data_IF_385099831970
#
_entry.id   IF_385099831970
#
_cell.length_a   1.000
_cell.length_b   1.000
_cell.length_c   1.000
_cell.angle_alpha   90.00
_cell.angle_beta   90.00
_cell.angle_gamma   90.00
#
_symmetry.space_group_name_H-M   'P 1'
#
loop_
_entity.id
_entity.type
_entity.pdbx_description
1 polymer ?
#
# COMPACT_ATOMS: atom_id res chain seq x y z
N UNK A 1 3.81 -39.71 -56.07
CA UNK A 1 4.60 -38.41 -55.98
C UNK A 1 4.40 -38.06 -54.43
N UNK A 2 5.81 -38.22 -54.32
CA UNK A 2 5.96 -38.38 -52.95
C UNK A 2 6.43 -36.66 -52.59
N UNK A 3 5.91 -36.47 -51.38
CA UNK A 3 5.72 -35.10 -50.57
C UNK A 3 7.29 -35.08 -49.43
N UNK A 4 8.23 -34.27 -50.06
CA UNK A 4 9.34 -34.07 -48.97
C UNK A 4 9.08 -33.56 -47.75
N UNK A 5 9.39 -34.18 -46.99
CA UNK A 5 9.84 -33.95 -45.55
C UNK A 5 10.70 -32.92 -45.32
N UNK A 6 10.47 -31.33 -44.76
CA UNK A 6 11.70 -30.65 -44.32
C UNK A 6 12.05 -31.22 -43.05
N UNK A 7 13.50 -31.05 -42.48
CA UNK A 7 13.72 -31.24 -41.57
C UNK A 7 13.34 -29.96 -40.30
N UNK A 8 12.83 -30.59 -38.88
CA UNK A 8 12.98 -29.46 -38.49
C UNK A 8 14.45 -28.58 -37.52
N UNK A 9 14.46 -27.64 -37.83
CA UNK A 9 15.39 -26.90 -36.71
C UNK A 9 15.08 -26.51 -35.86
N UNK A 10 16.00 -27.67 -34.71
CA UNK A 10 15.64 -27.31 -33.22
C UNK A 10 17.44 -26.45 -32.89
N UNK A 11 16.64 -25.59 -32.62
CA UNK A 11 17.34 -24.06 -31.71
C UNK A 11 17.51 -24.62 -30.77
N UNK A 12 19.09 -24.91 -30.13
CA UNK A 12 19.37 -24.99 -28.76
C UNK A 12 19.41 -23.94 -28.28
N UNK A 13 18.11 -23.72 -27.68
CA UNK A 13 18.52 -22.62 -26.11
C UNK A 13 19.58 -22.46 -26.03
N UNK A 14 20.97 -21.55 -26.24
CA UNK A 14 21.80 -21.96 -24.97
C UNK A 14 21.65 -21.15 -24.07
N UNK A 15 21.85 -21.78 -22.78
CA UNK A 15 21.40 -21.31 -21.40
C UNK A 15 22.46 -20.39 -21.51
N UNK A 16 22.49 -18.92 -21.15
CA UNK A 16 22.98 -18.05 -20.83
C UNK A 16 23.58 -18.31 -19.55
N UNK A 17 24.52 -18.70 -18.68
CA UNK A 17 24.82 -18.78 -17.38
C UNK A 17 24.63 -17.47 -17.02
N UNK A 18 23.83 -17.30 -16.25
CA UNK A 18 23.76 -15.99 -15.59
C UNK A 18 25.39 -15.83 -14.52
N UNK A 19 26.11 -14.90 -14.83
CA UNK A 19 27.39 -14.30 -14.33
C UNK A 19 27.35 -14.35 -12.87
N UNK A 20 27.03 -15.29 -11.91
CA UNK A 20 26.68 -15.32 -10.59
C UNK A 20 27.69 -14.82 -9.59
N UNK A 21 28.19 -13.87 -9.03
CA UNK A 21 29.27 -13.69 -7.87
C UNK A 21 29.10 -14.35 -6.69
N UNK A 22 29.75 -15.10 -6.31
CA UNK A 22 29.66 -15.60 -4.99
C UNK A 22 30.28 -14.94 -3.98
N UNK A 23 29.37 -14.02 -3.09
CA UNK A 23 30.02 -13.60 -1.80
C UNK A 23 30.89 -14.55 -0.83
N UNK A 24 32.39 -14.51 -0.65
CA UNK A 24 33.04 -15.02 0.55
C UNK A 24 32.06 -14.37 1.82
N UNK A 25 31.18 -15.66 2.46
CA UNK A 25 30.63 -15.69 3.27
C UNK A 25 31.68 -15.23 4.85
N UNK A 26 31.44 -13.42 4.86
CA UNK A 26 31.62 -12.75 5.75
C UNK A 26 30.45 -13.29 6.89
N UNK A 27 31.07 -13.87 8.34
CA UNK A 27 30.05 -14.13 9.30
C UNK A 27 29.03 -12.73 9.22
N UNK A 28 27.77 -13.10 8.79
CA UNK A 28 26.56 -12.25 9.25
C UNK A 28 26.34 -11.79 10.50
N UNK A 29 26.20 -10.73 10.83
CA UNK A 29 25.72 -10.25 12.51
C UNK A 29 23.99 -11.09 12.43
N UNK A 30 23.82 -11.72 13.39
CA UNK A 30 22.97 -11.99 13.94
C UNK A 30 22.09 -11.52 15.37
N UNK A 31 20.68 -10.69 15.18
CA UNK A 31 19.92 -10.61 15.44
C UNK A 31 19.09 -11.32 16.22
N UNK A 32 18.44 -11.89 17.17
CA UNK A 32 17.62 -13.09 17.00
C UNK A 32 16.66 -12.94 18.50
N UNK A 33 16.38 -11.49 18.88
CA UNK A 33 15.67 -11.41 20.19
C UNK A 33 14.23 -11.18 19.51
N UNK A 34 13.59 -11.17 18.99
CA UNK A 34 12.57 -10.65 18.46
C UNK A 34 10.86 -11.69 18.44
N UNK A 35 10.19 -11.62 18.75
CA UNK A 35 9.09 -12.50 18.48
C UNK A 35 8.66 -11.98 17.42
N UNK A 36 8.00 -10.66 16.62
CA UNK A 36 7.51 -10.48 15.65
C UNK A 36 8.65 -9.55 14.91
N UNK A 37 8.84 -9.52 13.36
CA UNK A 37 9.61 -8.96 12.63
C UNK A 37 8.25 -8.47 11.67
N UNK A 38 8.39 -7.13 11.51
CA UNK A 38 7.50 -6.54 10.42
C UNK A 38 8.54 -6.08 9.51
N UNK A 39 7.61 -6.26 8.18
CA UNK A 39 8.93 -5.31 7.12
C UNK A 39 8.13 -4.57 6.39
N UNK A 40 8.60 -3.21 6.02
CA UNK A 40 7.34 -2.05 5.96
C UNK A 40 6.97 -1.26 6.41
N UNK A 41 7.11 -0.12 6.79
CA UNK A 41 6.54 0.96 8.02
C UNK A 41 5.50 1.13 7.10
N UNK A 42 4.73 0.86 6.39
CA UNK A 42 3.23 1.31 5.72
C UNK A 42 2.11 1.71 6.79
N UNK A 43 1.13 2.22 6.21
CA UNK A 43 -0.16 2.23 7.12
C UNK A 43 0.04 0.64 7.85
N UNK A 44 -0.23 -0.11 7.05
CA UNK A 44 -0.41 -1.80 7.59
C UNK A 44 0.79 -2.03 8.35
N UNK A 45 2.06 -1.92 8.46
CA UNK A 45 2.77 -2.22 8.76
C UNK A 45 2.87 -1.50 10.34
N UNK A 46 2.84 -0.36 10.41
CA UNK A 46 2.30 0.71 11.52
C UNK A 46 1.59 0.16 12.91
N UNK A 47 0.17 -0.27 12.30
CA UNK A 47 -1.03 -0.71 12.72
C UNK A 47 -0.35 -2.42 13.43
N UNK A 48 0.11 -2.94 12.26
CA UNK A 48 0.35 -4.36 12.77
C UNK A 48 1.73 -4.33 13.99
N UNK A 49 2.35 -3.40 13.95
CA UNK A 49 3.58 -3.16 15.09
C UNK A 49 3.33 -2.95 16.25
N UNK A 50 2.07 -2.19 16.02
CA UNK A 50 1.27 -1.20 17.13
C UNK A 50 0.30 -2.83 18.22
N UNK A 51 -0.38 -3.25 17.13
CA UNK A 51 -0.92 -4.32 17.49
C UNK A 51 -0.54 -5.67 18.58
N UNK A 52 0.73 -5.71 17.71
CA UNK A 52 1.53 -7.08 18.16
C UNK A 52 2.18 -6.72 19.66
N UNK A 53 2.81 -5.42 19.92
CA UNK A 53 3.50 -5.23 20.73
C UNK A 53 2.39 -4.76 22.08
N UNK A 54 1.03 -4.40 21.68
CA UNK A 54 0.25 -3.91 23.03
C UNK A 54 -0.40 -5.74 23.59
N UNK A 55 -0.19 -6.68 22.58
CA UNK A 55 -0.44 -7.79 22.58
C UNK A 55 0.99 -8.77 23.52
N UNK A 56 1.92 -7.54 23.63
CA UNK A 56 3.01 -8.04 24.81
C UNK A 56 4.36 -9.17 23.88
N UNK A 57 4.42 -8.85 22.55
CA UNK A 57 5.13 -9.47 21.48
C UNK A 57 6.45 -8.68 21.54
N UNK A 58 8.23 -8.88 22.14
CA UNK A 58 8.75 -8.30 21.56
C UNK A 58 8.91 -7.90 19.97
N UNK A 59 8.67 -6.81 19.33
CA UNK A 59 8.54 -6.26 18.07
C UNK A 59 9.36 -5.68 17.76
N UNK A 60 10.17 -5.82 16.37
CA UNK A 60 10.47 -4.87 15.53
C UNK A 60 9.82 -4.03 14.35
N UNK A 61 9.64 -3.69 13.74
CA UNK A 61 9.44 -2.88 12.11
C UNK A 61 10.61 -2.04 12.11
N UNK A 62 10.58 -2.69 10.41
CA UNK A 62 11.64 -2.50 9.63
C UNK A 62 11.51 -2.09 8.32
N UNK A 63 11.77 -0.64 8.48
CA UNK A 63 11.94 0.06 7.09
C UNK A 63 12.70 0.82 6.55
N UNK A 64 12.37 0.37 4.61
CA UNK A 64 13.51 1.29 4.12
C UNK A 64 13.84 2.45 3.92
N UNK A 65 12.86 3.44 4.20
CA UNK A 65 13.26 4.81 4.49
C UNK A 65 13.40 5.38 5.80
N UNK A 66 13.64 6.69 5.95
CA UNK A 66 13.39 7.70 7.67
C UNK A 66 12.34 7.92 7.49
N UNK A 67 10.89 7.36 7.31
CA UNK A 67 9.81 7.46 7.79
C UNK A 67 8.79 6.56 7.68
N UNK A 68 8.15 6.60 9.17
CA UNK A 68 6.34 5.67 8.79
C UNK A 68 5.16 5.93 7.76
N UNK A 69 4.89 5.26 7.85
CA UNK A 69 3.06 5.78 6.78
C UNK A 69 3.22 5.61 5.40
N UNK A 70 4.06 5.30 4.68
CA UNK A 70 4.60 4.95 3.10
C UNK A 70 3.66 5.97 2.30
N UNK A 71 2.41 5.10 2.42
CA UNK A 71 1.88 6.12 0.63
C UNK A 71 1.11 7.47 1.62
N UNK A 72 0.58 7.23 2.52
CA UNK A 72 0.54 8.82 3.41
C UNK A 72 1.03 9.87 3.89
N UNK A 73 2.44 9.40 3.66
CA UNK A 73 3.62 10.52 3.87
C UNK A 73 4.70 9.78 3.09
N UNK A 74 5.28 9.23 2.88
CA UNK A 74 6.26 9.12 1.36
C UNK A 74 5.81 9.22 0.30
N UNK A 75 4.77 8.86 -0.29
CA UNK A 75 3.77 8.54 -1.43
C UNK A 75 2.98 10.09 -1.71
N UNK A 76 2.84 10.50 -0.67
CA UNK A 76 2.23 11.71 -0.03
C UNK A 76 0.89 11.91 -1.02
N UNK A 77 -0.14 10.76 -1.06
CA UNK A 77 -1.46 10.45 -1.15
C UNK A 77 -1.97 11.79 -0.45
N UNK A 78 -2.97 12.47 -1.21
CA UNK A 78 -3.49 13.60 -0.67
C UNK A 78 -4.51 13.51 0.36
N UNK A 79 -5.50 12.21 -0.03
CA UNK A 79 -6.37 11.92 0.70
C UNK A 79 -6.05 10.84 1.25
N UNK A 80 -7.42 10.66 2.30
CA UNK A 80 -7.80 9.15 2.66
C UNK A 80 -9.17 8.80 2.04
N UNK A 81 -9.10 7.88 1.51
CA UNK A 81 -10.36 6.84 0.45
C UNK A 81 -11.28 7.13 1.67
N UNK A 82 -12.77 7.17 1.57
CA UNK A 82 -14.24 7.07 2.15
C UNK A 82 -13.67 6.11 3.64
N UNK A 83 -13.87 6.73 4.57
CA UNK A 83 -13.77 6.02 6.21
C UNK A 83 -15.15 5.44 6.42
N UNK A 84 -16.23 5.92 5.51
CA UNK A 84 -17.73 6.12 5.95
C UNK A 84 -18.15 4.72 4.64
N UNK A 85 -19.60 3.97 5.09
CA UNK A 85 -20.76 3.57 4.13
C UNK A 85 -21.35 4.48 3.52
N UNK A 86 -21.12 5.72 4.11
CA UNK A 86 -22.10 7.01 3.73
C UNK A 86 -23.24 7.12 5.07
N UNK A 87 -23.12 6.38 6.24
CA UNK A 87 -23.91 6.41 7.51
C UNK A 87 -22.42 6.81 8.58
N UNK A 88 -21.89 5.77 8.98
CA UNK A 88 -20.85 5.36 9.88
C UNK A 88 -19.53 4.99 9.27
N UNK A 89 -18.56 5.60 10.25
CA UNK A 89 -17.11 5.16 10.24
C UNK A 89 -17.09 3.27 10.13
N UNK A 90 -16.76 2.52 9.11
CA UNK A 90 -16.43 1.45 8.67
C UNK A 90 -14.84 0.74 9.48
N UNK A 91 -14.30 1.87 8.88
CA UNK A 91 -13.18 1.37 9.39
C UNK A 91 -12.19 2.08 11.28
N UNK A 92 -12.44 0.85 11.72
CA UNK A 92 -12.92 0.81 13.62
C UNK A 92 -11.51 0.48 13.81
N UNK A 93 -11.40 0.55 15.07
CA UNK A 93 -9.73 0.61 16.32
C UNK A 93 -8.78 1.16 15.82
N UNK A 94 -7.24 1.15 15.52
CA UNK A 94 -6.32 1.81 15.15
C UNK A 94 -6.71 2.73 13.47
N UNK A 95 -7.37 2.00 13.01
CA UNK A 95 -7.40 3.21 11.79
C UNK A 95 -8.33 4.24 11.84
N UNK A 96 -9.29 4.30 13.00
CA UNK A 96 -9.83 5.27 13.34
C UNK A 96 -9.62 6.35 14.51
N UNK A 97 -8.77 5.55 15.50
CA UNK A 97 -7.88 6.13 15.81
C UNK A 97 -6.73 7.05 14.88
N UNK A 98 -6.40 6.80 14.44
CA UNK A 98 -5.06 7.18 13.50
C UNK A 98 -5.54 8.64 12.54
N UNK A 99 -6.80 7.96 11.87
CA UNK A 99 -8.19 8.84 10.81
C UNK A 99 -8.37 9.87 11.85
N UNK A 100 -8.79 9.81 12.41
CA UNK A 100 -9.50 11.16 13.59
C UNK A 100 -8.07 11.85 13.96
N UNK A 101 -7.37 11.18 14.57
CA UNK A 101 -5.56 12.44 15.10
C UNK A 101 -5.19 12.62 13.92
N UNK A 102 -5.07 12.51 12.74
CA UNK A 102 -4.66 12.63 10.95
C UNK A 102 -5.78 14.35 10.92
N UNK A 103 -6.96 14.42 11.32
CA UNK A 103 -7.95 15.53 11.15
C UNK A 103 -7.20 16.69 11.65
N UNK A 104 -6.64 16.49 12.74
CA UNK A 104 -5.97 17.52 13.42
C UNK A 104 -4.82 18.57 12.89
N UNK A 105 -4.44 17.69 11.86
CA UNK A 105 -3.21 18.30 11.02
C UNK A 105 -3.87 19.10 9.79
N UNK A 106 -5.00 19.31 9.49
CA UNK A 106 -6.09 19.60 8.92
C UNK A 106 -6.93 20.18 8.89
N UNK A 107 -6.99 21.87 9.62
CA UNK A 107 -7.89 22.48 10.20
C UNK A 107 -9.17 22.97 9.48
N UNK A 108 -8.76 22.99 8.20
CA UNK A 108 -9.46 23.33 7.24
C UNK A 108 -10.78 22.42 6.98
N UNK A 109 -10.36 21.23 7.33
CA UNK A 109 -11.59 20.45 7.04
C UNK A 109 -12.63 20.12 7.84
N UNK A 110 -13.77 20.17 7.68
CA UNK A 110 -15.08 20.11 8.65
C UNK A 110 -14.85 19.05 9.63
N UNK A 111 -14.47 18.67 11.15
CA UNK A 111 -14.87 17.63 11.87
C UNK A 111 -15.60 16.47 11.81
N UNK A 112 -16.62 16.94 11.04
CA UNK A 112 -17.45 15.85 11.05
C UNK A 112 -17.18 14.99 9.35
N UNK A 113 -16.62 15.19 8.55
CA UNK A 113 -15.95 14.82 7.18
C UNK A 113 -15.74 13.19 7.87
N UNK A 114 -15.98 12.60 6.49
CA UNK A 114 -15.77 11.54 7.13
C UNK A 114 -14.87 10.53 5.78
N UNK A 115 -15.06 11.17 4.60
CA UNK A 115 -14.93 10.82 3.21
C UNK A 115 -13.87 12.00 2.34
N UNK A 116 -12.57 11.56 1.81
CA UNK A 116 -11.93 12.20 1.24
C UNK A 116 -10.83 13.59 1.91
N UNK A 117 -11.25 12.99 3.11
CA UNK A 117 -10.55 13.68 3.73
C UNK A 117 -8.87 13.72 3.62
N UNK A 118 -8.41 15.43 3.73
CA UNK A 118 -6.91 15.73 3.08
C UNK A 118 -5.93 15.11 4.41
N UNK A 119 -4.62 14.92 3.56
CA UNK A 119 -3.82 14.44 4.55
C UNK A 119 -2.72 15.24 4.56
N UNK A 120 -2.28 15.75 5.49
CA UNK A 120 -0.91 16.53 5.98
C UNK A 120 0.04 15.01 5.87
N UNK A 121 0.86 14.94 5.17
CA UNK A 121 1.92 14.29 5.52
C UNK A 121 2.86 14.24 6.36
N UNK A 122 3.29 15.43 7.36
CA UNK A 122 4.05 15.21 7.89
C UNK A 122 3.35 15.45 9.26
N UNK A 123 2.39 15.94 9.38
CA UNK A 123 1.90 15.37 10.52
C UNK A 123 1.24 14.00 10.83
N UNK A 124 0.92 13.57 9.95
CA UNK A 124 0.83 11.91 9.99
C UNK A 124 1.90 11.33 9.98
N UNK A 125 2.91 11.43 9.32
CA UNK A 125 4.09 10.76 9.94
C UNK A 125 4.48 10.90 11.60
N UNK A 126 4.25 12.30 12.47
CA UNK A 126 4.31 12.20 13.28
C UNK A 126 3.61 11.70 14.60
N UNK A 127 2.58 11.38 13.89
CA UNK A 127 1.51 10.43 14.81
C UNK A 127 1.86 8.46 14.66
N UNK A 128 2.37 8.39 13.48
CA UNK A 128 2.77 6.65 13.43
C UNK A 128 4.26 6.80 14.20
N UNK A 129 4.74 8.04 13.74
CA UNK A 129 6.09 7.70 15.21
C UNK A 129 5.64 8.02 16.38
N UNK A 130 4.92 8.17 16.72
CA UNK A 130 4.26 8.29 18.47
C UNK A 130 4.11 7.02 19.06
N UNK A 131 2.81 6.75 18.04
CA UNK A 131 1.59 5.59 18.51
C UNK A 131 2.64 4.43 18.65
N UNK A 132 3.68 4.37 17.23
CA UNK A 132 4.60 2.92 17.01
C UNK A 132 5.34 2.82 18.24
N UNK A 133 5.98 3.74 18.68
CA UNK A 133 7.30 4.22 19.84
C UNK A 133 6.62 4.21 21.15
N UNK A 134 5.69 4.49 21.53
CA UNK A 134 4.43 4.51 22.25
C UNK A 134 3.85 3.21 22.46
N UNK A 135 4.16 2.11 21.57
CA UNK A 135 3.55 0.76 21.82
C UNK A 135 4.17 0.04 22.54
N UNK A 136 5.75 0.36 22.83
CA UNK A 136 6.65 -0.25 22.77
C UNK A 136 7.77 -1.27 21.54
N UNK A 137 7.05 -1.16 20.05
CA UNK A 137 7.92 -1.17 19.13
C UNK A 137 8.84 -0.59 19.08
N UNK A 138 10.00 -1.53 18.48
CA UNK A 138 11.17 -0.66 18.35
C UNK A 138 10.87 -0.49 16.69
N UNK A 139 11.87 0.70 16.00
CA UNK A 139 11.83 0.80 14.50
C UNK A 139 13.13 1.09 14.41
N UNK A 140 13.32 0.15 13.35
CA UNK A 140 14.76 0.11 11.97
C UNK A 140 14.24 1.36 10.66
N UNK A 141 14.79 2.09 11.19
CA UNK A 141 14.42 2.94 9.80
C UNK A 141 16.13 2.58 8.72
N UNK A 142 16.03 3.15 7.40
CA UNK A 142 16.84 2.94 6.49
C UNK A 142 17.90 1.44 6.42
N UNK A 143 16.80 0.75 6.86
CA UNK A 143 17.28 -0.84 6.82
C UNK A 143 16.07 -1.44 5.96
N UNK A 144 16.69 -2.23 4.42
CA UNK A 144 15.95 -2.85 3.67
C UNK A 144 16.29 -4.36 3.30
N UNK A 145 15.35 -4.99 3.69
CA UNK A 145 15.10 -6.45 2.81
C UNK A 145 16.11 -6.73 2.08
N UNK A 146 17.14 -7.82 1.93
CA UNK A 146 17.79 -8.08 0.89
C UNK A 146 17.57 -9.72 0.97
N UNK A 147 17.70 -10.53 1.64
CA UNK A 147 17.55 -12.05 1.27
C UNK A 147 16.07 -12.48 2.62
N UNK A 148 15.83 -13.79 2.45
CA UNK A 148 15.03 -14.68 3.26
C UNK A 148 16.08 -15.64 3.02
N UNK A 149 15.92 -16.04 4.64
CA UNK A 149 16.47 -17.46 4.87
C UNK A 149 15.39 -18.85 5.67
N UNK A 150 15.15 -19.68 4.76
CA UNK A 150 14.32 -20.80 5.25
C UNK A 150 15.23 -21.45 6.18
N UNK A 151 14.67 -21.83 7.55
CA UNK A 151 14.90 -23.24 7.92
C UNK A 151 14.37 -24.87 7.45
N UNK A 152 13.38 -24.64 6.43
CA UNK A 152 12.51 -25.48 5.72
C UNK A 152 11.56 -24.92 4.78
N UNK A 153 10.72 -25.81 3.79
CA UNK A 153 10.08 -25.31 2.71
C UNK A 153 8.89 -24.29 3.25
N UNK A 154 8.58 -24.66 4.10
CA UNK A 154 7.35 -23.79 5.05
C UNK A 154 8.23 -23.27 6.05
N UNK A 155 8.97 -22.24 6.98
CA UNK A 155 9.44 -21.75 7.62
C UNK A 155 10.12 -20.57 7.75
N UNK A 156 10.40 -19.31 7.86
CA UNK A 156 11.04 -18.86 7.62
C UNK A 156 12.35 -18.81 9.11
N UNK A 157 13.25 -18.79 8.72
CA UNK A 157 14.61 -18.82 9.44
C UNK A 157 15.21 -17.14 10.30
N UNK A 158 15.17 -16.92 8.99
CA UNK A 158 15.83 -14.96 9.08
C UNK A 158 15.20 -14.31 7.92
N UNK A 159 15.40 -12.90 8.39
CA UNK A 159 15.63 -12.17 7.23
C UNK A 159 17.05 -11.47 7.28
N UNK A 160 17.47 -11.30 5.73
CA UNK A 160 18.64 -9.96 5.89
C UNK A 160 18.34 -8.76 5.43
N UNK A 161 18.88 -8.14 6.02
CA UNK A 161 18.69 -6.45 5.99
C UNK A 161 19.87 -5.77 5.32
N UNK A 162 19.76 -5.18 4.85
CA UNK A 162 21.29 -4.41 4.20
C UNK A 162 20.47 -2.62 4.73
N UNK A 163 21.76 -2.19 5.56
CA UNK A 163 21.66 -1.24 5.77
C UNK A 163 23.23 -0.83 6.31
N UNK A 164 23.26 0.69 7.22
CA UNK A 164 24.29 1.37 7.50
C UNK A 164 25.83 0.14 7.90
N UNK A 165 25.19 -0.65 8.77
CA UNK A 165 25.79 -1.59 9.36
C UNK A 165 26.40 -2.80 8.59
N UNK A 166 26.28 -2.45 7.19
CA UNK A 166 26.37 -3.77 6.44
C UNK A 166 24.85 -4.66 6.63
N UNK A 167 25.31 -5.90 6.11
CA UNK A 167 24.31 -7.08 5.87
C UNK A 167 24.09 -7.51 7.22
N UNK A 168 22.34 -7.31 8.02
CA UNK A 168 22.30 -7.78 9.12
C UNK A 168 20.93 -9.26 9.31
N UNK A 169 20.97 -10.22 9.99
CA UNK A 169 20.19 -11.10 10.29
C UNK A 169 19.56 -10.56 11.19
N UNK A 170 18.11 -10.88 10.58
CA UNK A 170 17.15 -10.39 11.86
C UNK A 170 16.65 -11.87 11.96
N UNK A 171 16.33 -12.29 13.48
CA UNK A 171 15.50 -13.55 13.34
C UNK A 171 14.24 -12.95 14.57
N UNK A 172 13.30 -13.62 14.01
CA UNK A 172 11.89 -13.54 14.44
C UNK A 172 11.40 -15.19 14.95
N UNK A 173 10.29 -15.19 15.54
CA UNK A 173 9.03 -16.07 16.07
C UNK A 173 8.06 -15.99 14.28
N UNK A 174 7.65 -15.08 14.36
CA UNK A 174 6.64 -14.56 13.14
C UNK A 174 6.88 -13.58 12.60
N UNK A 175 6.82 -13.28 11.00
CA UNK A 175 6.90 -12.56 10.15
C UNK A 175 6.02 -11.88 9.77
N UNK A 176 5.89 -10.85 9.32
CA UNK A 176 4.98 -10.21 8.69
C UNK A 176 5.21 -9.16 7.36
N UNK A 177 4.98 -9.51 6.35
CA UNK A 177 4.92 -8.53 5.11
C UNK A 177 3.95 -7.68 5.11
N UNK A 178 4.44 -6.37 5.46
CA UNK A 178 3.61 -5.20 4.87
C UNK A 178 4.22 -4.08 4.40
N UNK A 179 5.26 -5.09 3.17
CA UNK A 179 6.30 -4.27 2.11
C UNK A 179 5.09 -3.32 1.06
N UNK A 180 3.99 -3.84 0.90
CA UNK A 180 2.95 -3.47 -0.11
C UNK A 180 3.06 -3.97 -1.15
N UNK A 181 4.40 -4.59 -1.96
CA UNK A 181 4.56 -5.65 -2.81
C UNK A 181 4.93 -7.08 -2.94
N UNK A 182 4.82 -7.39 -1.61
CA UNK A 182 4.84 -8.84 -0.80
C UNK A 182 6.29 -9.06 -0.96
N UNK A 183 7.59 -8.52 -0.60
CA UNK A 183 8.55 -8.71 -1.01
C UNK A 183 9.01 -9.78 -0.08
N UNK A 184 8.96 -9.98 0.87
CA UNK A 184 9.07 -10.80 2.45
C UNK A 184 8.15 -12.08 1.75
N UNK A 185 7.29 -12.19 1.49
CA UNK A 185 6.73 -13.30 0.84
C UNK A 185 6.97 -14.19 -0.03
N UNK A 186 6.96 -13.21 -1.37
CA UNK A 186 7.42 -13.97 -2.33
C UNK A 186 8.94 -14.70 -2.20
N UNK A 187 9.74 -13.71 -1.62
CA UNK A 187 11.15 -14.21 -1.45
C UNK A 187 11.35 -15.33 -0.29
N UNK A 188 10.57 -15.82 0.34
CA UNK A 188 9.79 -16.91 0.79
C UNK A 188 9.49 -18.27 0.28
N UNK A 189 9.55 -18.14 -1.06
CA UNK A 189 8.35 -18.63 -1.92
C UNK A 189 7.31 -18.81 -1.90
N UNK A 190 6.42 -17.84 -1.26
CA UNK A 190 5.29 -18.26 -1.12
C UNK A 190 4.67 -17.70 -2.79
N UNK A 191 3.40 -18.16 -3.47
CA UNK A 191 2.39 -18.31 -4.64
C UNK A 191 2.37 -16.89 -4.35
N UNK A 192 2.26 -16.48 -5.46
CA UNK A 192 1.48 -14.80 -5.48
C UNK A 192 0.81 -14.80 -7.41
N UNK A 193 -0.32 -13.96 -7.84
CA UNK A 193 -0.35 -13.25 -8.96
C UNK A 193 -0.30 -11.64 -8.89
N UNK A 194 0.05 -11.37 -10.36
CA UNK A 194 0.19 -9.94 -10.65
C UNK A 194 -0.62 -9.12 -11.97
N UNK A 195 -1.09 -8.21 -12.00
CA UNK A 195 -2.05 -7.42 -13.20
C UNK A 195 -3.04 -8.34 -13.12
N UNK A 196 -3.54 -7.75 -14.54
CA UNK A 196 -4.99 -8.24 -14.30
C UNK A 196 -5.51 -8.68 -15.44
N UNK A 197 -4.85 -8.91 -16.41
CA UNK A 197 -4.78 -9.71 -17.69
C UNK A 197 -3.27 -11.13 -18.32
N UNK A 198 -3.62 -11.88 -18.93
CA UNK A 198 -2.75 -12.97 -19.08
C UNK A 198 -1.00 -12.47 -19.34
N UNK A 199 -1.16 -11.30 -19.92
CA UNK A 199 -0.08 -9.91 -20.30
C UNK A 199 0.59 -9.80 -18.71
N UNK A 200 0.19 -9.42 -17.73
CA UNK A 200 0.23 -9.10 -16.61
C UNK A 200 0.69 -7.89 -16.35
N UNK A 201 -0.60 -6.51 -17.28
CA UNK A 201 -0.64 -5.48 -16.89
C UNK A 201 -1.53 -4.95 -15.66
N UNK A 202 -0.43 -4.40 -15.09
CA UNK A 202 -0.76 -3.76 -13.90
C UNK A 202 -1.55 -2.55 -13.65
N UNK A 203 -2.18 -1.80 -12.64
CA UNK A 203 -3.10 -0.54 -12.26
C UNK A 203 -2.10 0.75 -12.72
N UNK A 204 -1.90 1.17 -13.12
CA UNK A 204 -1.60 2.63 -13.60
C UNK A 204 -0.68 3.25 -12.18
N UNK A 205 0.54 3.45 -12.30
CA UNK A 205 1.19 3.78 -10.93
C UNK A 205 1.10 6.01 -11.32
N UNK A 206 1.45 6.25 -9.78
CA UNK A 206 1.93 8.05 -10.37
C UNK A 206 2.32 8.27 -9.41
N UNK A 207 3.01 9.49 -9.67
CA UNK A 207 3.56 10.20 -8.57
C UNK A 207 3.30 11.61 -7.87
N UNK A 208 3.32 11.56 -6.55
CA UNK A 208 2.36 13.05 -5.54
C UNK A 208 3.38 13.68 -5.93
N UNK A 209 2.62 14.82 -6.37
CA UNK A 209 3.80 16.46 -5.87
C UNK A 209 2.49 17.32 -5.10
N UNK A 210 3.32 18.31 -4.71
CA UNK A 210 2.49 19.30 -3.95
C UNK A 210 2.94 20.81 -4.77
N UNK A 211 1.73 21.51 -4.65
CA UNK A 211 2.36 22.78 -5.03
C UNK A 211 1.87 23.93 -3.85
N UNK A 212 3.05 24.83 -4.03
CA UNK A 212 2.21 25.80 -2.49
C UNK A 212 2.59 27.37 -3.36
N UNK A 213 1.98 28.55 -2.98
CA UNK A 213 2.07 29.51 -3.10
C UNK A 213 0.51 29.66 -3.90
N UNK A 214 -0.54 28.81 -3.81
CA UNK A 214 -2.05 28.78 -4.52
C UNK A 214 -2.70 30.27 -4.47
N UNK A 215 -3.68 30.79 -4.65
CA UNK A 215 -4.72 31.28 -4.13
C UNK A 215 -5.61 30.71 -2.95
N UNK A 216 -6.02 30.30 -2.44
CA UNK A 216 -6.59 28.80 -1.66
C UNK A 216 -8.15 29.62 -1.56
N UNK A 217 -8.36 30.95 -1.62
CA UNK A 217 -9.60 31.03 -1.53
C UNK A 217 -10.54 30.87 -3.28
N UNK A 218 -9.28 31.42 -4.31
CA UNK A 218 -9.95 30.88 -5.61
C UNK A 218 -10.02 29.40 -5.51
N UNK A 219 -9.25 28.89 -5.20
CA UNK A 219 -8.87 27.41 -5.37
C UNK A 219 -10.47 26.91 -4.76
N UNK A 220 -10.69 27.32 -3.66
CA UNK A 220 -12.29 26.53 -2.63
C UNK A 220 -12.98 27.21 -3.59
N UNK A 221 -13.48 28.43 -4.00
CA UNK A 221 -14.49 28.93 -4.41
C UNK A 221 -14.53 29.42 -5.95
N UNK A 222 -13.76 29.17 -6.85
CA UNK A 222 -13.44 28.97 -8.09
C UNK A 222 -14.07 27.61 -8.62
N UNK A 223 -13.97 27.62 -10.19
CA UNK A 223 -14.04 26.40 -10.96
C UNK A 223 -13.68 24.97 -10.48
N UNK A 224 -13.96 23.94 -10.26
CA UNK A 224 -13.22 22.78 -9.79
C UNK A 224 -12.11 22.52 -10.79
N UNK A 225 -10.92 22.17 -10.42
CA UNK A 225 -10.29 21.83 -11.13
C UNK A 225 -10.08 20.41 -12.41
N UNK A 226 -11.34 19.77 -11.68
CA UNK A 226 -11.29 18.23 -12.48
C UNK A 226 -12.29 17.70 -11.64
N UNK A 227 -13.22 17.16 -12.94
CA UNK A 227 -14.09 16.48 -12.92
C UNK A 227 -14.05 14.99 -13.88
N UNK A 228 -13.89 13.97 -13.74
CA UNK A 228 -14.23 13.15 -14.29
C UNK A 228 -15.36 12.70 -15.78
N UNK A 229 -14.70 13.22 -16.68
CA UNK A 229 -15.39 13.19 -17.82
C UNK A 229 -16.10 14.68 -17.71
N UNK A 230 -15.67 15.61 -17.01
CA UNK A 230 -16.09 16.87 -17.55
C UNK A 230 -15.11 17.87 -18.46
N UNK A 231 -15.54 17.51 -19.60
CA UNK A 231 -14.27 18.35 -20.87
C UNK A 231 -14.56 19.95 -20.43
N UNK A 232 -15.69 20.24 -19.84
CA UNK A 232 -15.25 22.04 -19.45
C UNK A 232 -14.55 22.42 -18.38
N UNK A 233 -13.74 21.49 -17.45
CA UNK A 233 -12.91 21.52 -16.53
C UNK A 233 -11.47 22.32 -16.82
N UNK A 234 -10.98 23.12 -16.22
CA UNK A 234 -9.30 23.32 -16.87
C UNK A 234 -8.27 22.67 -16.80
N UNK A 235 -8.45 21.44 -16.43
CA UNK A 235 -7.76 19.97 -16.69
C UNK A 235 -7.41 19.52 -18.12
N UNK A 236 -8.84 19.24 -18.57
CA UNK A 236 -9.58 19.08 -19.78
C UNK A 236 -9.06 19.81 -20.84
N UNK A 237 -9.07 21.35 -20.71
CA UNK A 237 -8.92 22.34 -21.24
C UNK A 237 -6.83 22.76 -21.70
N UNK A 238 -6.04 22.22 -20.58
CA UNK A 238 -5.04 22.06 -20.60
C UNK A 238 -4.57 20.74 -21.32
N UNK A 239 -5.16 19.69 -21.17
CA UNK A 239 -4.78 18.40 -22.20
C UNK A 239 -4.99 18.53 -23.78
N UNK A 240 -6.19 19.17 -23.84
CA UNK A 240 -6.65 19.59 -25.12
C UNK A 240 -5.96 20.04 -26.33
N UNK A 241 -5.63 21.08 -25.59
CA UNK A 241 -4.69 22.31 -26.06
C UNK A 241 -2.80 21.11 -26.48
N UNK A 242 -2.71 20.57 -26.68
CA UNK A 242 -1.65 19.74 -27.04
C UNK A 242 -0.15 20.62 -26.07
N UNK A 243 -0.37 21.43 -26.22
CA UNK A 243 1.11 21.99 -25.28
C UNK A 243 1.56 21.36 -23.83
N UNK A 244 1.40 20.75 -23.44
CA UNK A 244 1.68 19.63 -22.34
C UNK A 244 1.13 18.05 -22.57
N UNK A 245 2.21 17.46 -23.04
CA UNK A 245 2.38 16.03 -23.91
C UNK A 245 2.58 15.44 -22.29
N UNK A 246 3.09 15.70 -21.28
CA UNK A 246 2.92 15.08 -20.00
C UNK A 246 1.84 15.18 -19.02
N UNK A 247 0.83 15.88 -18.85
CA UNK A 247 -0.15 16.08 -18.72
C UNK A 247 -1.59 15.27 -19.09
N UNK A 248 -2.02 14.50 -18.51
CA UNK A 248 -3.40 13.20 -18.49
C UNK A 248 -4.53 13.64 -17.78
N UNK A 249 -5.57 13.30 -18.28
CA UNK A 249 -6.78 13.73 -17.42
C UNK A 249 -7.04 13.08 -16.15
N UNK A 250 -5.81 12.99 -14.75
CA UNK A 250 -5.96 12.24 -14.14
C UNK A 250 -5.79 12.98 -13.05
N UNK A 251 -6.14 13.91 -12.29
CA UNK A 251 -5.62 14.57 -10.99
C UNK A 251 -6.41 15.04 -9.94
N UNK A 252 -6.54 14.01 -9.02
CA UNK A 252 -7.15 14.37 -7.74
C UNK A 252 -5.98 15.04 -6.75
N UNK A 253 -6.70 15.68 -5.93
CA UNK A 253 -5.74 17.02 -5.56
C UNK A 253 -6.69 17.72 -3.96
N UNK A 254 -5.94 17.39 -3.34
CA UNK A 254 -6.62 18.76 -1.97
C UNK A 254 -5.72 19.70 -0.96
N UNK A 255 -6.73 20.36 -0.59
CA UNK A 255 -5.78 21.44 -0.21
C UNK A 255 -5.53 20.34 1.40
N UNK A 256 -4.04 20.75 1.55
CA UNK A 256 -3.38 20.47 2.48
C UNK A 256 -2.82 21.28 4.02
N UNK A 257 -3.00 22.02 3.36
CA UNK A 257 -2.49 23.20 4.41
C UNK A 257 -2.72 24.61 3.73
N UNK A 258 -2.35 26.06 5.04
CA UNK A 258 -2.80 27.04 4.51
C UNK A 258 -2.00 27.43 2.64
N UNK A 259 -2.41 27.57 1.35
CA UNK A 259 -1.80 27.95 -0.02
C UNK A 259 -1.02 26.77 -0.41
N UNK A 260 -1.08 25.59 0.14
CA UNK A 260 -0.47 24.16 -0.52
C UNK A 260 -1.49 23.54 -0.86
N UNK A 261 -1.93 22.78 -1.63
CA UNK A 261 -1.96 21.29 -2.74
C UNK A 261 -1.75 20.35 -2.69
N UNK A 262 -1.78 19.24 -2.24
CA UNK A 262 -1.25 17.88 -2.57
C UNK A 262 -1.60 17.30 -4.15
N UNK A 263 -1.18 16.77 -5.07
CA UNK A 263 -1.72 16.10 -5.99
C UNK A 263 -0.98 14.88 -6.57
N UNK A 264 -2.33 13.74 -6.78
CA UNK A 264 -2.12 12.35 -6.67
C UNK A 264 -2.46 12.90 -8.56
N UNK A 265 -1.41 12.89 -9.94
CA UNK A 265 -2.14 13.13 -11.00
C UNK A 265 -0.32 12.19 -11.89
N UNK A 266 -1.14 12.50 -12.90
CA UNK A 266 -0.15 11.78 -13.98
C UNK A 266 0.12 10.27 -14.11
N UNK A 267 -0.61 9.52 -14.68
CA UNK A 267 -0.87 8.18 -14.66
C UNK A 267 0.76 7.52 -15.49
N UNK A 268 0.81 6.57 -15.27
CA UNK A 268 2.22 6.14 -15.75
C UNK A 268 2.07 4.22 -15.36
N UNK A 269 2.13 3.34 -17.08
CA UNK A 269 2.55 2.36 -16.84
C UNK A 269 3.71 1.40 -16.49
N UNK A 270 3.90 1.06 -15.10
CA UNK A 270 5.27 0.86 -14.54
C UNK A 270 5.47 -0.57 -14.24
N UNK A 271 6.03 -1.31 -14.41
CA UNK A 271 6.26 -2.30 -13.90
C UNK A 271 7.16 -2.53 -12.37
N UNK A 272 6.19 -2.29 -11.33
CA UNK A 272 6.32 -1.87 -9.84
C UNK A 272 7.43 -3.39 -9.34
N UNK A 273 8.30 -4.12 -9.70
CA UNK A 273 8.73 -5.25 -9.73
C UNK A 273 10.59 -5.10 -10.36
N UNK A 274 10.22 -4.42 -11.32
CA UNK A 274 11.48 -4.09 -12.25
C UNK A 274 12.01 -2.34 -11.34
N UNK A 275 13.16 -2.83 -11.05
CA UNK A 275 13.74 -1.91 -10.34
C UNK A 275 13.98 -0.45 -10.96
N UNK A 276 14.37 -0.70 -12.65
CA UNK A 276 14.59 0.04 -13.34
C UNK A 276 13.71 0.95 -14.07
N UNK A 277 12.57 0.33 -14.22
CA UNK A 277 11.19 0.69 -14.64
C UNK A 277 10.56 1.76 -13.36
N UNK A 278 11.01 1.56 -12.29
CA UNK A 278 10.97 2.21 -11.16
C UNK A 278 11.60 4.12 -11.00
N UNK A 279 12.78 3.68 -11.47
CA UNK A 279 13.92 4.56 -11.68
C UNK A 279 13.00 5.56 -12.51
N UNK A 280 12.73 5.34 -13.69
CA UNK A 280 12.66 5.60 -14.56
C UNK A 280 11.14 6.55 -14.69
N UNK A 281 10.42 5.52 -14.16
CA UNK A 281 8.94 6.85 -13.48
C UNK A 281 9.39 7.81 -12.55
N UNK A 282 9.84 7.65 -11.36
CA UNK A 282 10.46 8.82 -10.42
C UNK A 282 10.92 10.12 -10.83
N UNK A 283 11.84 9.61 -12.28
CA UNK A 283 12.67 10.91 -12.96
C UNK A 283 11.41 11.66 -13.82
N UNK A 284 10.44 10.62 -14.76
CA UNK A 284 9.27 11.22 -15.20
C UNK A 284 8.13 11.73 -14.46
N UNK A 285 8.02 11.09 -13.38
CA UNK A 285 7.06 11.31 -12.84
C UNK A 285 7.28 12.92 -12.08
N UNK A 286 8.53 13.20 -11.99
CA UNK A 286 8.98 15.08 -11.80
C UNK A 286 9.38 15.51 -12.92
N UNK A 287 9.30 15.06 -13.82
CA UNK A 287 8.79 16.33 -15.26
C UNK A 287 7.31 16.52 -15.68
N UNK A 288 6.75 15.26 -15.36
CA UNK A 288 5.16 15.21 -15.14
C UNK A 288 4.65 16.74 -14.21
N UNK A 289 5.05 16.77 -12.69
CA UNK A 289 4.76 17.57 -11.87
C UNK A 289 5.52 19.11 -12.14
N UNK A 290 6.07 19.58 -13.10
CA UNK A 290 6.56 20.74 -13.65
C UNK A 290 5.67 21.14 -15.12
N UNK A 291 5.24 19.89 -15.54
CA UNK A 291 4.01 20.52 -16.53
C UNK A 291 2.98 20.92 -16.69
N UNK A 292 2.59 19.88 -15.18
CA UNK A 292 1.22 19.92 -14.19
C UNK A 292 0.90 21.08 -13.97
N UNK A 293 2.03 22.30 -13.40
CA UNK A 293 2.04 23.23 -12.70
C UNK A 293 2.02 24.44 -13.93
N UNK A 294 2.77 24.25 -15.21
CA UNK A 294 2.77 25.05 -16.44
C UNK A 294 1.40 25.14 -16.44
N UNK A 295 0.67 23.84 -16.73
CA UNK A 295 -0.87 23.60 -17.23
C UNK A 295 -1.44 24.71 -16.54
N UNK A 296 -1.45 24.13 -15.46
CA UNK A 296 -2.31 25.01 -14.52
C UNK A 296 -2.38 26.53 -14.48
N UNK A 297 -0.65 27.14 -14.60
CA UNK A 297 -0.85 28.29 -14.62
C UNK A 297 -1.34 29.10 -15.90
N UNK A 298 -1.84 28.48 -16.98
CA UNK A 298 -2.23 28.51 -18.37
C UNK A 298 -3.70 28.47 -17.98
N UNK A 299 -3.93 27.57 -17.81
CA UNK A 299 -5.71 27.36 -17.78
C UNK A 299 -6.37 27.84 -16.40
N UNK A 300 -5.51 28.35 -15.32
CA UNK A 300 -6.53 29.18 -13.99
C UNK A 300 -5.30 29.95 -13.36
N UNK A 301 -4.89 30.78 -14.27
CA UNK A 301 -4.07 32.16 -13.05
C UNK A 301 -4.27 32.59 -12.44
N UNK A 302 -5.50 32.45 -11.88
CA UNK A 302 -5.93 33.67 -10.84
C UNK A 302 -5.99 32.57 -9.45
N UNK A 303 -5.89 31.16 -9.82
CA UNK A 303 -5.02 30.29 -8.42
C UNK A 303 -3.63 29.75 -8.40
N UNK A 304 -3.00 29.85 -9.73
CA UNK A 304 -1.72 28.92 -9.86
C UNK A 304 -0.85 30.44 -10.06
N UNK A 305 -1.19 31.80 -10.79
CA UNK A 305 0.30 32.18 -11.37
C UNK A 305 1.50 32.51 -10.29
N UNK A 306 1.53 32.42 -9.33
CA UNK A 306 2.41 32.69 -8.21
C UNK A 306 2.78 31.29 -7.66
N UNK A 307 2.34 30.04 -7.96
CA UNK A 307 2.67 28.34 -7.25
C UNK A 307 3.86 28.38 -8.02
N UNK A 308 4.49 27.52 -7.32
CA UNK A 308 5.72 26.42 -7.43
C UNK A 308 5.67 24.88 -7.12
N UNK A 309 6.25 24.34 -7.54
CA UNK A 309 6.45 22.61 -7.15
C UNK A 309 7.03 23.29 -5.78
N UNK A 310 6.77 22.70 -4.65
CA UNK A 310 7.41 22.45 -3.52
C UNK A 310 7.61 21.42 -3.21
N UNK A 311 7.38 20.03 -3.99
CA UNK A 311 7.78 18.51 -3.00
C UNK A 311 7.17 17.80 -4.13
N UNK A 312 8.01 17.00 -4.62
CA UNK A 312 7.58 15.54 -5.27
C UNK A 312 7.59 14.11 -4.42
N UNK A 313 7.16 13.26 -4.03
CA UNK A 313 7.11 12.04 -3.25
C UNK A 313 8.47 11.26 -3.65
N UNK A 314 8.87 10.82 -2.39
CA UNK A 314 9.87 10.24 -1.94
C UNK A 314 9.98 8.55 -2.60
N UNK A 315 8.59 8.46 -2.39
CA UNK A 315 8.22 6.40 -2.68
C UNK A 315 7.24 7.26 -4.22
N UNK A 316 7.51 6.02 -5.39
CA UNK A 316 6.38 6.08 -6.20
C UNK A 316 4.98 5.79 -5.35
N UNK A 317 3.78 6.21 -6.18
CA UNK A 317 2.38 6.07 -5.42
C UNK A 317 2.06 4.85 -6.56
N UNK A 318 2.56 3.15 -6.61
CA UNK A 318 2.56 2.30 -7.00
C UNK A 318 1.24 1.73 -6.16
N UNK A 319 0.01 1.24 -7.08
CA UNK A 319 -1.43 0.99 -7.13
C UNK A 319 -1.32 -0.46 -7.03
N UNK A 320 -0.71 -1.37 -8.07
CA UNK A 320 -0.77 -2.79 -8.12
C UNK A 320 0.40 -3.71 -8.47
N UNK A 321 1.02 -4.44 -7.70
CA UNK A 321 1.85 -5.45 -8.01
C UNK A 321 1.93 -6.67 -7.63
N UNK A 322 2.27 -7.23 -6.27
CA UNK A 322 1.82 -8.84 -6.41
C UNK A 322 0.69 -8.74 -5.15
N UNK A 323 0.04 -9.96 -5.55
CA UNK A 323 -1.36 -10.31 -4.74
C UNK A 323 -1.02 -11.70 -4.19
N UNK A 324 -0.61 -11.63 -2.98
CA UNK A 324 0.26 -13.25 -2.13
C UNK A 324 -1.23 -14.19 -2.20
N UNK A 325 -0.97 -15.23 -3.00
CA UNK A 325 -2.04 -16.40 -2.74
C UNK A 325 -2.48 -16.66 -1.14
N UNK A 326 -3.14 -16.76 -0.15
CA UNK A 326 -3.40 -16.99 0.77
C UNK A 326 -4.61 -18.00 1.04
N UNK A 327 -4.47 -18.68 2.22
CA UNK A 327 -5.41 -19.65 2.40
C UNK A 327 -6.89 -19.90 1.73
N UNK A 328 -7.40 -18.51 2.02
CA UNK A 328 -8.45 -17.58 1.11
C UNK A 328 -8.15 -16.51 0.20
N UNK A 329 -9.05 -16.62 -1.33
CA UNK A 329 -8.70 -15.55 -2.50
C UNK A 329 -9.92 -14.70 -2.22
N UNK A 330 -10.04 -13.59 -1.69
CA UNK A 330 -11.13 -12.85 -1.69
C UNK A 330 -11.48 -12.48 -2.90
N UNK A 331 -12.74 -12.06 -3.34
CA UNK A 331 -13.11 -12.48 -4.99
C UNK A 331 -13.81 -10.93 -5.38
N UNK A 332 -14.48 -10.46 -6.28
CA UNK A 332 -15.01 -9.39 -6.46
C UNK A 332 -16.22 -10.04 -6.12
N UNK A 333 -17.14 -11.25 -6.76
CA UNK A 333 -18.52 -11.66 -6.23
C UNK A 333 -18.43 -12.07 -4.65
N UNK A 334 -17.59 -12.16 -3.69
CA UNK A 334 -17.41 -12.23 -1.88
C UNK A 334 -17.51 -10.47 -2.10
N UNK A 335 -17.07 -9.52 -3.07
CA UNK A 335 -17.68 -7.98 -2.72
C UNK A 335 -18.90 -7.89 -3.02
N UNK A 336 -19.30 -8.23 -4.13
CA UNK A 336 -21.04 -7.64 -4.52
C UNK A 336 -22.12 -8.68 -3.82
N UNK A 337 -21.26 -9.91 -3.33
CA UNK A 337 -22.55 -10.39 -2.45
C UNK A 337 -22.48 -9.45 -0.29
N UNK A 338 -21.66 -8.54 -0.18
CA UNK A 338 -21.22 -7.69 0.85
C UNK A 338 -21.21 -8.89 1.88
N UNK A 339 -20.21 -10.30 1.51
CA UNK A 339 -20.03 -11.22 2.40
C UNK A 339 -19.42 -10.59 3.91
N UNK A 340 -19.73 -11.57 4.54
CA UNK A 340 -19.13 -11.72 6.15
C UNK A 340 -18.78 -12.79 6.00
N UNK A 341 -17.72 -13.03 7.34
CA UNK A 341 -17.05 -14.65 7.05
C UNK A 341 -16.67 -14.80 9.00
N UNK A 342 -17.28 -15.91 8.75
CA UNK A 342 -16.78 -16.41 9.97
C UNK A 342 -15.00 -16.04 10.78
N UNK A 343 -14.46 -15.68 10.34
CA UNK A 343 -12.89 -15.19 10.43
C UNK A 343 -12.69 -13.75 10.01
N UNK A 344 -13.98 -13.04 10.15
CA UNK A 344 -13.74 -12.16 9.74
C UNK A 344 -13.12 -10.82 10.91
N UNK A 345 -12.03 -10.24 10.40
CA UNK A 345 -11.00 -9.37 10.85
C UNK A 345 -11.66 -7.88 11.07
N UNK A 346 -12.47 -7.38 10.47
CA UNK A 346 -13.09 -6.17 10.33
C UNK A 346 -13.70 -5.86 8.74
N UNK A 347 -14.37 -4.98 8.33
CA UNK A 347 -15.15 -4.07 7.56
C UNK A 347 -14.48 -3.57 6.19
N UNK A 348 -14.60 -3.30 4.84
CA UNK A 348 -14.10 -2.84 4.55
C UNK A 348 -15.56 -2.20 3.25
N UNK A 349 -15.41 -0.95 3.04
CA UNK A 349 -16.49 -0.20 2.27
C UNK A 349 -16.08 -0.03 1.14
N UNK A 350 -14.86 0.52 0.39
CA UNK A 350 -14.66 1.04 -0.48
C UNK A 350 -15.14 0.21 -1.66
N UNK A 351 -14.89 1.18 -2.76
CA UNK A 351 -15.60 0.72 -3.85
C UNK A 351 -14.50 -0.44 -5.20
N UNK A 352 -15.24 -0.90 -5.80
CA UNK A 352 -14.03 -1.34 -7.00
C UNK A 352 -13.30 -0.38 -8.28
N UNK A 353 -12.08 0.11 -8.14
CA UNK A 353 -11.01 0.72 -8.11
C UNK A 353 -9.96 0.65 -8.45
N UNK A 354 -10.25 0.14 -10.14
CA UNK A 354 -9.24 -0.44 -10.61
C UNK A 354 -8.82 0.50 -12.21
N UNK A 355 -7.20 1.13 -12.10
CA UNK A 355 -7.11 2.18 -12.81
C UNK A 355 -6.35 1.07 -13.84
N UNK A 356 -6.82 0.94 -15.11
CA UNK A 356 -7.03 -0.13 -15.84
C UNK A 356 -7.00 0.45 -17.05
N UNK A 357 -8.16 1.34 -17.40
CA UNK A 357 -8.99 1.55 -18.58
C UNK A 357 -9.92 0.33 -18.55
N UNK A 358 -10.07 -0.85 -18.46
CA UNK A 358 -10.80 -1.31 -19.18
C UNK A 358 -12.06 -2.09 -18.00
N UNK A 359 -11.28 -1.79 -16.87
CA UNK A 359 -12.85 -1.39 -15.66
C UNK A 359 -13.60 -0.62 -15.26
N UNK A 360 -14.85 -0.79 -15.35
CA UNK A 360 -15.77 0.32 -14.84
C UNK A 360 -15.94 0.27 -13.10
N UNK A 361 -15.70 1.29 -12.51
CA UNK A 361 -16.11 1.64 -11.12
C UNK A 361 -17.30 1.20 -10.73
N UNK A 362 -17.57 -0.04 -9.62
CA UNK A 362 -18.69 -0.52 -8.90
C UNK A 362 -18.59 0.08 -7.85
N UNK A 363 -19.61 0.56 -6.80
CA UNK A 363 -19.53 1.68 -5.83
C UNK A 363 -20.79 0.52 -4.92
N UNK A 364 -20.55 0.79 -3.90
CA UNK A 364 -21.63 -0.04 -2.56
C UNK A 364 -23.05 1.31 -2.79
N UNK A 365 -23.81 1.05 -2.02
CA UNK A 365 -24.95 1.70 -1.79
C UNK A 365 -24.38 1.94 -0.56
N UNK A 366 -25.12 3.60 0.17
CA UNK A 366 -24.37 3.61 1.42
C UNK A 366 -25.93 2.46 2.37
N UNK A 367 -24.65 2.31 3.40
CA UNK A 367 -25.02 1.41 4.66
C UNK A 367 -24.12 -0.45 4.29
N UNK A 368 -23.79 -0.15 2.98
CA UNK A 368 -23.04 -1.11 2.29
C UNK A 368 -21.33 -1.50 2.80
N UNK A 369 -21.17 -2.79 3.25
CA UNK A 369 -19.82 -3.42 3.22
C UNK A 369 -19.61 -4.68 3.40
N UNK A 370 -18.42 -5.19 3.54
CA UNK A 370 -18.24 -6.79 3.15
C UNK A 370 -17.12 -7.02 4.59
N UNK A 371 -17.09 -8.09 5.09
CA UNK A 371 -16.34 -8.56 6.13
C UNK A 371 -14.51 -8.60 5.19
N UNK A 372 -13.71 -8.97 5.98
CA UNK A 372 -12.35 -9.18 5.49
C UNK A 372 -11.92 -10.60 6.06
N UNK A 373 -11.74 -11.71 5.47
CA UNK A 373 -11.43 -12.61 6.09
C UNK A 373 -9.97 -13.00 6.44
N UNK A 374 -9.70 -13.23 7.33
CA UNK A 374 -8.15 -13.58 8.14
C UNK A 374 -7.34 -14.41 7.26
N UNK A 375 -8.09 -15.60 6.82
CA UNK A 375 -7.24 -16.11 5.97
C UNK A 375 -7.01 -15.56 4.43
N UNK A 376 -7.45 -14.44 4.28
CA UNK A 376 -6.26 -13.84 3.16
C UNK A 376 -5.19 -12.95 3.53
N UNK A 377 -4.72 -13.06 5.02
CA UNK A 377 -3.55 -12.78 5.67
C UNK A 377 -2.52 -13.79 5.95
N UNK A 378 -3.04 -15.67 5.20
CA UNK A 378 -2.07 -16.26 5.55
C UNK A 378 -1.15 -16.81 4.11
N UNK A 379 -0.17 -16.26 3.68
CA UNK A 379 0.40 -17.08 2.86
C UNK A 379 0.31 -18.52 2.71
N UNK A 380 -0.10 -19.07 1.17
CA UNK A 380 -0.32 -20.80 1.53
C UNK A 380 1.09 -21.14 1.94
N UNK A 381 1.35 -22.48 2.33
CA UNK A 381 2.44 -22.79 2.48
C UNK A 381 3.92 -22.45 3.36
N UNK A 382 3.76 -21.37 3.63
CA UNK A 382 4.65 -20.69 4.69
C UNK A 382 3.93 -20.45 6.50
N UNK A 383 4.52 -21.15 7.35
CA UNK A 383 4.08 -21.48 8.91
C UNK A 383 3.69 -20.23 9.67
N UNK A 384 5.08 -19.31 9.47
CA UNK A 384 5.23 -17.86 10.59
C UNK A 384 5.32 -16.80 9.71
N UNK A 385 4.91 -16.74 8.55
CA UNK A 385 4.54 -15.54 7.60
C UNK A 385 2.93 -15.49 7.90
N UNK A 386 2.90 -13.92 7.65
CA UNK A 386 1.02 -13.35 7.87
C UNK A 386 1.87 -11.96 6.18
N UNK A 387 0.64 -12.28 6.11
CA UNK A 387 0.68 -10.41 5.06
C UNK A 387 -0.30 -9.22 5.49
N UNK A 388 0.10 -8.36 5.37
CA UNK A 388 -0.75 -7.08 5.63
C UNK A 388 -1.04 -5.74 4.22
N UNK A 389 -1.62 -5.68 4.46
CA UNK A 389 -2.35 -3.88 3.33
C UNK A 389 -2.10 -4.47 1.89
N UNK A 390 -1.48 -4.06 1.12
CA UNK A 390 -2.16 -4.02 -0.07
C UNK A 390 -1.19 -5.85 -0.86
N UNK A 391 -0.63 -6.07 -0.33
CA UNK A 391 -0.29 -7.60 -0.95
C UNK A 391 -1.04 -9.06 -0.29
N UNK A 392 -2.20 -8.80 -0.09
CA UNK A 392 -2.61 -9.86 0.88
C UNK A 392 -4.03 -11.00 -0.58
N UNK A 393 -4.40 -11.35 0.24
CA UNK A 393 -4.69 -12.57 -0.98
C UNK A 393 -6.30 -12.10 -1.53
N UNK A 394 -6.32 -11.73 -2.51
CA UNK A 394 -7.07 -11.35 -3.44
C UNK A 394 -7.26 -11.52 -5.17
N UNK A 395 -8.67 -11.25 -5.62
CA UNK A 395 -8.31 -11.16 -6.90
C UNK A 395 -8.29 -9.75 -7.50
N UNK A 396 -8.06 -9.75 -8.90
CA UNK A 396 -8.07 -8.53 -9.78
C UNK A 396 -8.53 -7.57 -9.49
N UNK A 397 -9.95 -8.20 -9.44
CA UNK A 397 -11.03 -7.00 -9.29
C UNK A 397 -11.61 -6.40 -7.95
N UNK A 398 -11.44 -7.62 -7.20
CA UNK A 398 -11.71 -6.87 -5.12
C UNK A 398 -10.24 -6.58 -4.90
N UNK A 399 -9.08 -6.45 -5.54
CA UNK A 399 -7.78 -6.25 -5.01
C UNK A 399 -7.56 -4.66 -5.46
N UNK A 400 -8.97 -3.44 -6.13
CA UNK A 400 -9.11 -2.00 -6.52
C UNK A 400 -9.64 -2.06 -5.26
N UNK A 401 -10.49 -2.84 -4.26
CA UNK A 401 -11.09 -2.35 -3.32
C UNK A 401 -10.54 -2.00 -2.05
N UNK A 402 -9.54 -3.31 -1.67
CA UNK A 402 -9.11 -3.79 -0.57
C UNK A 402 -7.31 -2.95 -0.24
N UNK A 403 -7.10 -2.54 -1.32
CA UNK A 403 -5.52 -2.11 -1.21
C UNK A 403 -5.16 -0.39 -0.80
N UNK A 404 -6.61 0.33 -0.64
CA UNK A 404 -6.71 1.55 -0.12
C UNK A 404 -6.35 1.57 1.73
N UNK A 405 -5.88 2.87 1.64
CA UNK A 405 -4.87 2.64 3.77
C UNK A 405 -5.85 2.48 4.70
N UNK A 406 -6.86 2.99 4.76
CA UNK A 406 -8.29 2.26 5.49
C UNK A 406 -8.21 0.99 5.50
N UNK A 407 -8.63 0.14 4.42
CA UNK A 407 -8.11 -1.07 4.51
C UNK A 407 -6.73 -1.88 5.16
N UNK A 408 -6.14 -1.27 4.91
CA UNK A 408 -4.38 -1.38 5.24
C UNK A 408 -4.30 -1.50 6.32
N UNK A 409 -4.74 -0.52 7.21
CA UNK A 409 -4.99 -0.06 8.45
C UNK A 409 -5.53 -1.31 9.00
N UNK A 410 -6.89 -1.53 8.96
CA UNK A 410 -7.73 -2.93 9.77
C UNK A 410 -6.83 -4.48 9.31
N UNK A 411 -5.67 -4.46 8.27
CA UNK A 411 -5.39 -5.69 8.28
C UNK A 411 -4.07 -5.69 8.85
N UNK A 412 -3.70 -4.38 8.88
CA UNK A 412 -2.30 -4.36 9.89
C UNK A 412 -2.35 -4.95 11.08
N UNK A 413 -3.72 -3.77 11.65
CA UNK A 413 -4.07 -4.35 12.81
C UNK A 413 -4.43 -6.38 13.54
N UNK A 414 -4.79 -6.68 12.65
CA UNK A 414 -5.03 -7.81 12.29
C UNK A 414 -4.34 -8.65 12.53
N UNK A 415 -3.38 -8.32 11.38
CA UNK A 415 -1.73 -9.38 11.51
C UNK A 415 -1.44 -9.12 12.88
N UNK A 416 -0.65 -8.12 13.20
CA UNK A 416 -0.10 -7.77 14.38
C UNK A 416 -0.49 -8.84 15.90
N UNK A 417 -1.77 -8.19 15.61
CA UNK A 417 -2.58 -9.67 16.73
C UNK A 417 -2.51 -10.71 16.97
N UNK A 418 -2.72 -11.25 15.33
CA UNK A 418 -2.84 -12.58 15.21
C UNK A 418 -1.44 -13.02 15.51
N UNK A 419 -0.17 -12.38 15.04
CA UNK A 419 1.25 -12.83 15.12
C UNK A 419 1.69 -13.14 16.41
N UNK A 420 1.22 -12.03 17.41
CA UNK A 420 1.36 -12.65 19.18
C UNK A 420 0.52 -13.69 19.41
N UNK A 421 -0.82 -13.69 19.24
CA UNK A 421 -1.12 -14.83 19.19
C UNK A 421 -0.74 -16.69 18.67
N UNK A 422 -0.05 -16.35 17.20
CA UNK A 422 0.72 -17.23 16.78
C UNK A 422 1.40 -17.96 17.77
N UNK A 423 2.03 -17.10 18.65
CA UNK A 423 3.36 -17.78 19.15
C UNK A 423 3.08 -18.03 20.40
N UNK A 424 1.56 -17.40 21.14
CA UNK A 424 1.31 -18.51 22.51
C UNK A 424 0.75 -19.54 22.46
N UNK A 425 0.20 -19.72 21.30
CA UNK A 425 -1.07 -20.96 21.16
C UNK A 425 -0.47 -21.99 20.47
N UNK A 426 0.21 -21.72 18.66
CA UNK A 426 0.07 -22.97 17.61
C UNK A 426 1.75 -22.86 17.45
N UNK A 427 2.89 -22.54 18.79
CA UNK A 427 3.97 -23.02 17.98
C UNK A 427 4.69 -21.78 16.59
N UNK A 428 3.94 -20.88 16.92
CA UNK A 428 4.14 -19.55 15.60
C UNK A 428 3.66 -20.54 14.37
N UNK A 429 2.44 -21.15 14.11
CA UNK A 429 1.60 -21.56 12.98
C UNK A 429 0.43 -20.45 12.86
N UNK A 430 0.65 -19.53 12.05
CA UNK A 430 -0.33 -18.23 11.92
C UNK A 430 -1.53 -18.99 11.40
N UNK A 431 -1.30 -20.19 10.53
CA UNK A 431 -2.77 -20.86 9.95
C UNK A 431 -3.55 -21.50 10.65
N UNK A 432 -3.42 -21.57 12.45
CA UNK A 432 -3.95 -22.69 13.04
C UNK A 432 -4.65 -21.64 14.51
N UNK A 433 -4.12 -20.11 14.19
CA UNK A 433 -4.54 -19.73 15.44
C UNK A 433 -6.57 -19.63 15.59
N UNK A 434 -7.24 -19.54 16.97
CA UNK A 434 -8.21 -19.44 17.34
C UNK A 434 -8.77 -17.93 16.85
N UNK A 435 -9.39 -17.93 15.58
CA UNK A 435 -9.59 -16.91 14.77
C UNK A 435 -11.35 -16.17 15.77
N UNK A 436 -11.65 -17.19 16.31
CA UNK A 436 -12.84 -16.66 17.18
C UNK A 436 -12.20 -15.85 18.63
N UNK A 437 -11.05 -16.20 19.19
CA UNK A 437 -10.36 -15.54 20.20
C UNK A 437 -9.70 -14.78 19.47
N UNK A 438 -9.16 -14.40 18.32
CA UNK A 438 -8.88 -12.66 17.67
C UNK A 438 -9.72 -12.11 16.85
N UNK A 439 -10.98 -12.29 16.78
CA UNK A 439 -12.29 -11.67 16.86
C UNK A 439 -12.67 -11.30 18.21
N UNK A 440 -13.06 -11.87 18.82
CA UNK A 440 -12.93 -11.20 20.13
C UNK A 440 -12.32 -9.83 20.78
N UNK A 441 -10.94 -10.20 20.39
CA UNK A 441 -9.56 -9.13 20.55
C UNK A 441 -9.67 -8.10 20.12
N UNK A 442 -10.27 -8.45 18.51
CA UNK A 442 -9.94 -7.13 17.79
C UNK A 442 -11.60 -6.31 18.57
N UNK A 443 -12.77 -7.20 18.65
CA UNK A 443 -13.76 -6.67 19.35
C UNK A 443 -13.27 -5.24 20.31
N UNK A 444 -13.09 -6.03 21.42
CA UNK A 444 -11.73 -4.90 22.34
C UNK A 444 -11.77 -3.90 22.39
N UNK A 445 -10.89 -4.29 21.12
CA UNK A 445 -9.94 -2.79 20.31
C UNK A 445 -10.61 -1.91 19.88
N UNK A 446 -11.94 -2.48 19.42
CA UNK A 446 -13.19 -1.04 18.94
C UNK A 446 -13.52 -1.89 17.28
N UNK A 447 -12.50 -2.82 16.74
CA UNK A 447 -12.72 -3.15 15.27
C UNK A 447 -14.47 -3.26 14.94
N UNK A 448 -14.93 -2.99 13.79
CA UNK A 448 -15.95 -3.78 13.56
C UNK A 448 -16.21 -4.60 13.27
N UNK A 449 -16.55 -5.35 13.23
CA UNK A 449 -16.91 -6.83 13.22
C UNK A 449 -18.39 -7.94 13.65
N UNK A 450 -18.94 -7.96 12.66
CA UNK A 450 -20.53 -8.79 12.47
C UNK A 450 -20.58 -10.04 12.99
#
# INVERSE_FOLDING_TARGET
MAMAAMPGVIQSASEEREKGLTLKRSQIKVDDQWDVIIVGGGPAGCTAAIAAAREGAKTLLIEAMGQLGGMGTAGMVPAWCPFSDGEKIIYKGLAEKIFRESMKGVSHEPENKLDWVSINPEYLMSIYDRMVTESGAKVLFFSRLAAVEMSSDDTIDAIIVSNKAGLVAFKGKVYIDATGDGDLAAWSGASFKRGYDEEGSVQMSSLCFSFANIDSYDYINGPTLYVWKDESTPLYKAVRSGKYPLVDTHFCNNLVGPDVIQCNAGHMTVDTTDPWAISEAMILGRQKAVQYLKAMKDVRPSTFSNAFVVKTASLLGVRDSRRIEGDYIFTVEDWRQRKSFEDEIGRNCYYIDVHSGKHKPEHYKKGESHGIPYRCLTPKGIKNLLTAGRCISTDEQAFGSTRVMPCCLVTGEAAGMAAAHAIKQTRNDVHKIDTSYLRKRLKEEGQLIL
#
